data_IF_762073500713
#
_entry.id   IF_762073500713
#
_cell.length_a   1.000
_cell.length_b   1.000
_cell.length_c   1.000
_cell.angle_alpha   90.00
_cell.angle_beta   90.00
_cell.angle_gamma   90.00
#
_symmetry.space_group_name_H-M   'P 1'
#
loop_
_entity.id
_entity.type
_entity.pdbx_description
1 polymer ?
#
# COMPACT_ATOMS: atom_id res chain seq x y z
N UNK A 1 -24.14 15.91 -45.31
CA UNK A 1 -25.06 15.94 -44.04
C UNK A 1 -24.85 14.62 -43.27
N UNK A 2 -23.93 14.22 -42.23
CA UNK A 2 -23.69 13.39 -41.53
C UNK A 2 -24.42 13.25 -40.41
N UNK A 3 -25.22 12.58 -39.47
CA UNK A 3 -25.83 12.56 -38.55
C UNK A 3 -25.15 11.22 -37.92
N UNK A 4 -24.50 11.48 -37.21
CA UNK A 4 -23.73 10.45 -35.77
C UNK A 4 -24.62 10.04 -34.83
N UNK A 5 -24.75 9.08 -34.52
CA UNK A 5 -25.96 8.62 -33.33
C UNK A 5 -25.20 8.83 -31.92
N UNK A 6 -25.48 10.12 -31.20
CA UNK A 6 -25.03 9.80 -29.61
C UNK A 6 -25.44 8.64 -29.15
N UNK A 7 -24.95 7.99 -28.17
CA UNK A 7 -25.49 7.21 -27.44
C UNK A 7 -24.84 6.84 -25.90
N UNK A 8 -25.51 7.69 -25.28
CA UNK A 8 -25.00 7.16 -23.40
C UNK A 8 -24.57 6.08 -22.95
N UNK A 9 -23.38 6.39 -22.14
CA UNK A 9 -23.03 5.19 -21.25
C UNK A 9 -23.72 5.45 -19.82
N UNK A 10 -25.44 5.07 -19.30
CA UNK A 10 -25.73 5.33 -17.89
C UNK A 10 -24.82 4.20 -17.24
N UNK A 11 -24.13 5.35 -16.42
CA UNK A 11 -23.12 5.15 -15.04
C UNK A 11 -24.36 4.50 -14.41
N UNK A 12 -24.31 3.32 -13.91
CA UNK A 12 -25.06 3.32 -12.42
C UNK A 12 -24.56 3.85 -11.31
N UNK A 13 -24.34 4.84 -11.08
CA UNK A 13 -24.74 5.63 -9.83
C UNK A 13 -25.75 5.76 -8.90
N UNK A 14 -25.57 4.59 -7.52
CA UNK A 14 -26.85 4.68 -6.61
C UNK A 14 -27.33 6.27 -6.16
N UNK A 15 -28.48 6.44 -7.16
CA UNK A 15 -28.81 8.24 -7.07
C UNK A 15 -29.44 7.48 -5.16
N UNK A 16 -29.78 8.69 -4.41
CA UNK A 16 -30.54 8.94 -3.52
C UNK A 16 -31.80 8.35 -3.44
N UNK A 17 -32.20 7.55 -4.21
CA UNK A 17 -33.54 7.58 -3.93
C UNK A 17 -33.74 5.72 -4.52
N UNK A 18 -33.25 4.89 -4.13
CA UNK A 18 -32.07 3.95 -4.31
C UNK A 18 -31.78 3.58 -2.49
N UNK A 19 -31.80 4.61 -1.52
CA UNK A 19 -31.21 4.37 -0.57
C UNK A 19 -32.69 4.18 1.04
N UNK A 20 -33.94 5.23 -0.04
CA UNK A 20 -34.66 5.06 0.84
C UNK A 20 -35.29 3.66 1.15
N UNK A 21 -35.39 2.85 -0.43
CA UNK A 21 -36.13 1.91 -0.49
C UNK A 21 -34.99 0.41 0.01
N UNK A 22 -33.26 1.05 -0.07
CA UNK A 22 -32.43 0.09 0.72
C UNK A 22 -32.50 0.14 2.17
N UNK A 23 -33.40 1.28 2.54
CA UNK A 23 -33.47 1.24 4.31
C UNK A 23 -34.88 0.60 5.02
N UNK A 24 -36.22 0.65 3.95
CA UNK A 24 -36.78 -0.03 3.96
C UNK A 24 -36.68 -1.46 3.55
N UNK A 25 -36.42 -2.23 3.20
CA UNK A 25 -35.64 -3.79 2.64
C UNK A 25 -34.76 -4.24 4.03
N UNK A 26 -33.89 -2.90 4.81
CA UNK A 26 -32.95 -3.50 5.83
C UNK A 26 -33.73 -3.44 6.96
N UNK A 27 -35.05 -2.20 6.73
CA UNK A 27 -35.56 -2.65 8.40
C UNK A 27 -36.98 -3.79 8.52
N UNK A 28 -37.11 -4.14 7.01
CA UNK A 28 -38.02 -5.02 6.88
C UNK A 28 -37.66 -6.82 7.36
N UNK A 29 -36.13 -6.66 6.60
CA UNK A 29 -35.03 -7.67 6.75
C UNK A 29 -34.35 -7.94 8.58
N UNK A 30 -34.02 -6.97 9.20
CA UNK A 30 -33.89 -6.56 10.89
C UNK A 30 -35.10 -7.30 11.76
N UNK A 31 -36.64 -6.75 11.01
CA UNK A 31 -37.58 -7.75 11.69
C UNK A 31 -37.99 -9.03 11.07
N UNK A 32 -37.42 -9.28 10.57
CA UNK A 32 -37.78 -11.04 9.85
C UNK A 32 -36.51 -11.86 10.72
N UNK A 33 -35.19 -11.14 11.24
CA UNK A 33 -33.98 -11.87 11.66
C UNK A 33 -34.84 -11.44 13.02
N UNK A 34 -35.32 -10.18 13.67
CA UNK A 34 -35.99 -10.31 14.92
C UNK A 34 -36.97 -11.30 15.36
N UNK A 35 -37.78 -11.70 14.32
CA UNK A 35 -38.71 -12.66 14.85
C UNK A 35 -38.42 -13.65 14.66
N UNK A 36 -37.38 -14.58 14.06
CA UNK A 36 -36.38 -15.61 13.96
C UNK A 36 -35.66 -15.97 15.08
N UNK A 37 -34.97 -14.83 15.72
CA UNK A 37 -34.41 -15.01 16.92
C UNK A 37 -35.37 -15.16 18.45
N UNK A 38 -36.35 -14.72 18.53
CA UNK A 38 -37.14 -15.13 18.97
C UNK A 38 -37.73 -15.89 19.27
N UNK A 39 -38.26 -17.19 17.76
CA UNK A 39 -38.51 -18.16 17.64
C UNK A 39 -37.32 -18.84 18.30
N UNK A 40 -36.45 -18.61 18.12
CA UNK A 40 -35.02 -19.51 18.34
C UNK A 40 -35.34 -19.24 19.96
N UNK A 41 -34.81 -18.40 20.41
CA UNK A 41 -34.95 -18.70 21.50
C UNK A 41 -35.86 -18.91 22.81
N UNK A 42 -37.09 -19.04 21.88
CA UNK A 42 -38.21 -19.90 22.84
C UNK A 42 -37.78 -21.17 22.58
N UNK A 43 -36.81 -21.53 21.76
CA UNK A 43 -36.53 -23.10 21.54
C UNK A 43 -35.96 -24.00 22.60
N UNK A 44 -35.19 -22.89 22.95
CA UNK A 44 -33.52 -23.37 24.06
C UNK A 44 -34.14 -22.80 25.20
N UNK A 45 -34.09 -23.63 26.44
CA UNK A 45 -34.59 -23.23 27.89
C UNK A 45 -34.49 -24.84 28.24
N UNK A 46 -33.13 -25.37 28.91
CA UNK A 46 -32.54 -26.23 29.74
C UNK A 46 -31.21 -25.48 29.95
N UNK A 47 -31.02 -25.61 31.48
CA UNK A 47 -30.28 -24.48 32.72
C UNK A 47 -29.22 -24.50 33.35
N UNK A 48 -28.77 -23.72 33.57
CA UNK A 48 -27.39 -23.19 34.48
C UNK A 48 -26.71 -24.43 34.63
N UNK A 49 -25.34 -23.89 35.23
CA UNK A 49 -24.51 -24.36 35.62
C UNK A 49 -22.95 -24.06 35.28
N UNK A 50 -22.16 -23.29 36.63
CA UNK A 50 -20.75 -23.26 36.79
C UNK A 50 -20.01 -21.80 36.58
N UNK A 51 -19.60 -21.27 37.70
CA UNK A 51 -18.76 -20.38 38.36
C UNK A 51 -17.28 -19.91 37.53
N UNK A 52 -16.68 -19.69 37.82
CA UNK A 52 -15.20 -19.02 38.30
C UNK A 52 -13.84 -19.27 37.75
N UNK A 53 -12.60 -19.08 37.36
CA UNK A 53 -12.00 -17.32 38.39
C UNK A 53 -10.78 -17.22 37.77
N UNK A 54 -10.44 -15.93 37.61
CA UNK A 54 -8.90 -15.34 37.50
C UNK A 54 -8.10 -15.64 37.19
N UNK A 55 -7.93 -14.34 35.97
CA UNK A 55 -6.35 -13.79 36.23
C UNK A 55 -4.95 -14.48 36.24
N UNK A 56 -4.16 -13.88 35.23
CA UNK A 56 -3.25 -13.51 35.41
C UNK A 56 -2.37 -12.70 34.55
N UNK A 57 -1.44 -11.26 34.72
CA UNK A 57 -0.60 -10.58 33.82
C UNK A 57 0.75 -11.48 33.20
N UNK A 58 0.92 -11.09 32.41
CA UNK A 58 2.60 -10.99 31.86
C UNK A 58 2.37 -10.22 30.59
N UNK A 59 3.96 -9.65 30.82
CA UNK A 59 4.42 -8.86 29.71
C UNK A 59 5.31 -9.78 29.00
N UNK A 60 5.66 -9.29 27.15
CA UNK A 60 6.59 -9.12 27.03
C UNK A 60 7.13 -9.59 25.27
N UNK A 61 7.84 -8.41 25.13
CA UNK A 61 8.64 -8.33 23.48
C UNK A 61 8.08 -8.54 22.19
N UNK A 62 7.94 -6.74 21.64
CA UNK A 62 8.19 -6.75 20.17
C UNK A 62 9.23 -7.19 19.59
N UNK A 63 9.53 -8.17 18.51
CA UNK A 63 10.39 -8.37 17.62
C UNK A 63 10.35 -7.69 16.22
N UNK A 64 10.99 -6.70 16.33
CA UNK A 64 11.07 -5.54 15.23
C UNK A 64 11.94 -6.03 14.03
N UNK A 65 11.44 -6.48 12.94
CA UNK A 65 11.88 -6.90 11.65
C UNK A 65 13.23 -5.92 10.86
N UNK A 66 14.18 -5.76 11.30
CA UNK A 66 15.28 -4.96 11.04
C UNK A 66 15.12 -5.24 9.01
N UNK A 67 14.53 -3.93 8.73
CA UNK A 67 14.73 -3.79 7.49
C UNK A 67 16.15 -3.26 7.42
N UNK A 68 16.82 -4.44 6.47
CA UNK A 68 18.00 -3.50 6.19
C UNK A 68 18.64 -2.42 5.59
N UNK A 69 18.27 -0.92 6.83
CA UNK A 69 18.79 0.07 6.13
C UNK A 69 20.06 0.10 6.35
N UNK A 70 20.89 0.53 5.17
CA UNK A 70 22.11 0.63 5.17
C UNK A 70 22.68 1.64 6.15
N UNK A 71 23.23 0.97 7.37
CA UNK A 71 24.11 2.02 8.39
C UNK A 71 24.09 2.98 8.31
N UNK A 72 23.19 4.38 8.31
CA UNK A 72 22.89 5.22 8.75
C UNK A 72 23.65 5.13 10.51
N UNK A 73 24.94 5.67 10.54
CA UNK A 73 25.62 5.28 12.01
C UNK A 73 24.77 6.32 12.59
N UNK A 74 23.90 6.26 13.94
CA UNK A 74 23.91 6.50 15.34
C UNK A 74 25.24 7.57 15.62
N UNK A 75 25.17 9.11 14.29
CA UNK A 75 26.55 10.03 14.47
C UNK A 75 25.50 9.95 15.82
N UNK A 76 25.66 10.34 17.46
CA UNK A 76 25.11 11.18 18.08
C UNK A 76 24.99 12.60 17.63
N UNK A 77 23.92 13.07 17.79
CA UNK A 77 23.14 14.07 17.14
C UNK A 77 24.19 15.02 17.25
N UNK A 78 25.06 15.51 16.84
CA UNK A 78 25.67 16.88 16.92
C UNK A 78 24.65 17.51 16.74
N UNK A 79 24.26 18.51 17.37
CA UNK A 79 23.07 19.61 17.59
C UNK A 79 23.70 20.46 16.49
N UNK A 80 23.35 20.67 15.21
CA UNK A 80 23.80 21.72 14.02
C UNK A 80 22.41 22.95 14.83
N UNK A 81 23.01 23.07 15.40
CA UNK A 81 22.34 24.31 15.50
C UNK A 81 22.82 25.60 14.26
N UNK A 82 21.44 26.38 13.58
CA UNK A 82 21.65 27.43 12.44
C UNK A 82 21.54 28.56 13.49
N UNK A 83 22.12 29.25 13.80
CA UNK A 83 22.18 30.44 14.85
C UNK A 83 21.69 31.57 13.97
N UNK A 84 21.49 31.69 12.65
CA UNK A 84 20.58 32.66 11.60
C UNK A 84 19.16 32.35 11.19
N UNK A 85 18.35 32.41 11.96
CA UNK A 85 16.94 32.06 10.95
C UNK A 85 16.59 33.42 10.75
N UNK A 86 15.85 33.77 9.42
CA UNK A 86 15.05 34.64 9.46
C UNK A 86 13.97 35.09 10.18
N UNK A 87 13.47 36.00 10.76
CA UNK A 87 12.18 35.57 11.67
C UNK A 87 10.96 35.88 10.79
N UNK A 88 10.83 36.00 9.44
CA UNK A 88 9.89 35.94 8.42
C UNK A 88 9.37 33.81 8.21
N UNK A 89 10.54 33.42 8.64
CA UNK A 89 9.91 31.78 8.15
C UNK A 89 9.92 31.45 9.48
N UNK A 90 10.12 31.83 10.45
CA UNK A 90 9.55 31.79 11.81
C UNK A 90 7.67 32.45 11.54
N UNK A 91 7.78 33.33 11.43
CA UNK A 91 6.46 33.64 11.33
C UNK A 91 5.91 32.98 10.01
N UNK A 92 6.09 32.98 8.96
CA UNK A 92 5.64 31.67 8.03
C UNK A 92 4.86 30.45 8.49
N UNK A 93 5.88 29.56 9.40
CA UNK A 93 5.62 28.00 9.95
C UNK A 93 4.59 28.70 10.77
N UNK A 94 4.57 29.47 11.95
CA UNK A 94 3.45 29.78 13.14
C UNK A 94 2.71 30.27 12.26
N UNK A 95 2.07 31.14 10.72
CA UNK A 95 1.25 31.31 10.33
C UNK A 95 0.22 29.89 9.68
N UNK A 96 1.38 28.87 9.47
CA UNK A 96 0.22 28.00 8.65
C UNK A 96 0.12 26.47 9.74
N UNK A 97 0.42 26.95 11.07
CA UNK A 97 0.09 26.26 12.33
C UNK A 97 1.19 24.86 11.89
N UNK A 98 2.42 25.32 11.58
CA UNK A 98 3.62 24.30 11.43
C UNK A 98 4.60 24.49 12.50
N UNK A 99 4.43 25.28 13.72
CA UNK A 99 5.84 25.45 14.45
C UNK A 99 7.04 24.43 14.16
N UNK A 100 7.91 25.31 14.04
CA UNK A 100 9.10 24.55 14.16
C UNK A 100 9.66 24.22 15.17
N UNK A 101 10.23 23.21 15.18
CA UNK A 101 11.00 22.77 16.52
C UNK A 101 11.87 24.34 17.39
N UNK A 102 12.42 24.37 18.07
CA UNK A 102 13.15 25.41 19.00
C UNK A 102 13.76 24.98 20.21
N UNK A 103 15.38 25.31 20.45
CA UNK A 103 15.99 25.31 21.52
C UNK A 103 16.40 26.57 21.88
N UNK A 104 16.05 26.76 23.72
CA UNK A 104 16.39 28.29 24.47
C UNK A 104 18.25 27.86 24.36
N UNK A 105 19.01 28.28 23.89
CA UNK A 105 20.21 28.92 23.77
C UNK A 105 21.11 29.97 24.37
N UNK A 106 21.66 29.98 25.55
CA UNK A 106 21.84 31.39 25.65
C UNK A 106 20.59 32.46 26.08
N UNK A 107 19.73 32.02 26.36
CA UNK A 107 18.79 32.68 26.14
C UNK A 107 17.91 33.35 25.27
N UNK A 108 18.16 33.05 24.19
CA UNK A 108 18.23 33.08 22.59
C UNK A 108 17.02 31.82 22.54
N UNK A 109 15.84 31.71 22.07
CA UNK A 109 14.98 30.77 21.28
C UNK A 109 15.58 30.47 19.75
N UNK A 110 16.12 29.73 19.65
CA UNK A 110 17.08 28.95 18.20
C UNK A 110 16.06 27.94 17.73
N UNK A 111 15.84 28.15 16.15
CA UNK A 111 15.30 27.03 15.51
C UNK A 111 16.10 25.50 15.30
N UNK A 112 15.72 24.13 15.57
CA UNK A 112 16.52 23.32 15.53
C UNK A 112 16.44 22.80 13.86
N UNK A 113 17.93 22.63 13.28
CA UNK A 113 18.29 22.53 12.09
C UNK A 113 17.40 21.03 11.53
N UNK A 114 17.41 19.97 12.17
CA UNK A 114 16.33 18.77 12.39
C UNK A 114 15.01 19.05 12.83
N UNK A 115 14.04 18.74 12.24
CA UNK A 115 12.71 18.79 12.76
C UNK A 115 12.22 17.29 12.34
N UNK A 116 12.19 16.77 13.81
CA UNK A 116 11.54 15.43 13.45
C UNK A 116 10.35 14.63 14.12
N UNK A 117 9.41 16.40 14.36
CA UNK A 117 7.59 16.14 14.49
C UNK A 117 7.33 16.35 13.48
N UNK A 118 6.54 15.37 12.54
CA UNK A 118 6.23 15.83 11.19
C UNK A 118 5.37 17.04 11.03
N UNK A 119 5.39 17.70 10.04
CA UNK A 119 5.05 19.21 9.83
C UNK A 119 4.19 19.04 8.43
N UNK A 120 3.23 20.23 8.73
CA UNK A 120 2.08 20.32 7.95
C UNK A 120 1.69 21.54 7.34
N UNK A 121 2.05 21.94 5.86
CA UNK A 121 2.09 23.27 5.40
C UNK A 121 0.98 23.11 4.94
N UNK A 122 -0.39 23.72 5.07
CA UNK A 122 -1.48 23.76 4.37
C UNK A 122 -1.44 25.25 3.91
N UNK A 123 -1.53 25.43 2.32
CA UNK A 123 -1.20 26.74 1.55
C UNK A 123 -2.43 27.04 0.87
N UNK A 124 -3.65 26.43 1.16
CA UNK A 124 -4.75 26.72 1.16
C UNK A 124 -5.40 27.99 2.10
N UNK A 125 -4.65 28.33 3.21
CA UNK A 125 -5.00 29.40 4.32
C UNK A 125 -4.20 30.50 3.61
N UNK A 126 -2.98 30.86 3.02
CA UNK A 126 -1.83 31.51 2.32
C UNK A 126 -2.64 32.57 1.61
N UNK A 127 -1.65 33.74 1.68
CA UNK A 127 -1.92 34.45 0.75
C UNK A 127 -0.33 34.23 -0.12
N UNK A 128 0.01 35.30 -1.48
CA UNK A 128 1.09 35.09 -1.84
C UNK A 128 2.44 36.14 -0.98
N UNK A 129 1.27 37.08 -0.26
CA UNK A 129 2.53 37.74 0.77
C UNK A 129 3.02 36.60 1.83
N UNK A 130 2.11 35.67 2.13
CA UNK A 130 2.68 34.77 3.45
C UNK A 130 3.66 34.38 3.56
N UNK A 131 3.68 33.88 2.53
CA UNK A 131 4.67 33.09 1.74
C UNK A 131 6.27 33.66 2.01
N UNK A 132 7.53 33.37 2.39
CA UNK A 132 8.82 34.80 2.77
C UNK A 132 9.57 34.45 1.08
N UNK A 133 10.33 35.06 0.76
CA UNK A 133 11.09 35.36 -0.49
C UNK A 133 11.81 33.73 -0.30
N UNK A 134 12.46 33.26 0.72
CA UNK A 134 13.62 32.53 1.35
C UNK A 134 13.38 31.99 2.76
N UNK A 135 13.38 30.44 2.62
CA UNK A 135 13.37 29.39 3.44
C UNK A 135 14.47 29.20 3.80
N UNK A 136 14.97 28.99 5.27
CA UNK A 136 16.50 28.59 5.46
C UNK A 136 16.78 27.32 4.77
N UNK A 137 17.05 26.62 3.71
CA UNK A 137 17.60 25.61 2.82
C UNK A 137 18.58 24.65 4.26
N UNK A 138 18.85 25.03 5.23
CA UNK A 138 19.51 24.16 6.14
C UNK A 138 18.47 23.26 7.40
N UNK A 139 17.09 23.89 7.07
CA UNK A 139 16.06 23.17 7.46
C UNK A 139 15.89 21.80 6.87
N UNK A 140 15.91 20.28 7.88
CA UNK A 140 15.50 18.88 7.14
C UNK A 140 14.78 18.65 7.88
N UNK A 141 13.29 18.09 7.24
CA UNK A 141 12.30 17.63 8.01
C UNK A 141 12.26 16.02 7.78
N UNK A 142 12.12 15.43 8.92
CA UNK A 142 11.72 13.78 8.92
C UNK A 142 10.38 13.65 8.04
N UNK A 143 9.14 14.25 8.38
CA UNK A 143 7.67 14.29 7.49
C UNK A 143 7.94 15.90 7.16
N UNK A 144 7.29 16.01 5.66
CA UNK A 144 7.00 16.83 5.56
C UNK A 144 5.67 17.06 4.58
N UNK A 145 4.38 17.21 4.91
CA UNK A 145 3.25 17.20 4.24
C UNK A 145 3.15 18.93 4.20
N UNK A 146 2.41 18.61 2.29
CA UNK A 146 1.82 20.02 1.64
C UNK A 146 0.49 20.10 1.20
N UNK A 147 -0.29 20.39 1.72
CA UNK A 147 -1.60 20.56 1.25
C UNK A 147 -2.13 21.39 0.24
N UNK A 148 -2.63 21.35 -0.53
CA UNK A 148 -3.15 22.47 -1.90
C UNK A 148 -4.14 22.96 -1.64
N UNK A 149 -5.38 21.86 -1.25
CA UNK A 149 -6.89 22.56 -0.92
C UNK A 149 -6.82 22.35 -0.04
N UNK A 150 -7.99 22.49 0.50
CA UNK A 150 -8.83 22.34 2.30
C UNK A 150 -9.78 21.35 1.44
N UNK A 151 -9.72 19.62 2.72
CA UNK A 151 -10.91 18.82 2.77
C UNK A 151 -12.50 19.27 3.00
N UNK A 152 -12.83 20.25 3.25
CA UNK A 152 -14.04 20.60 3.24
C UNK A 152 -15.11 21.39 2.24
N UNK A 153 -14.63 21.38 0.43
CA UNK A 153 -15.21 21.10 -0.07
C UNK A 153 -15.60 19.70 -1.32
N UNK A 154 -16.32 19.20 -0.03
CA UNK A 154 -16.38 17.65 -0.80
C UNK A 154 -16.89 17.01 -2.35
N UNK A 155 -17.20 18.20 -3.25
CA UNK A 155 -18.22 17.60 -4.32
C UNK A 155 -17.83 18.68 -5.39
N UNK A 156 -17.21 19.53 -5.38
CA UNK A 156 -17.19 20.35 -6.66
C UNK A 156 -15.86 19.92 -7.33
N UNK A 157 -15.83 19.16 -8.29
CA UNK A 157 -15.18 18.76 -9.33
C UNK A 157 -13.95 19.50 -9.29
N UNK A 158 -12.66 18.69 -9.22
CA UNK A 158 -11.63 19.48 -9.17
C UNK A 158 -11.26 20.18 -10.40
N UNK A 159 -11.78 21.71 -10.04
CA UNK A 159 -11.40 23.04 -10.62
C UNK A 159 -10.03 23.61 -9.67
N UNK A 160 -8.62 23.10 -9.19
CA UNK A 160 -7.92 24.17 -8.50
C UNK A 160 -7.59 25.78 -9.27
N UNK A 161 -7.99 26.26 -8.98
CA UNK A 161 -7.49 27.85 -9.34
C UNK A 161 -6.03 27.79 -9.48
N UNK A 162 -5.63 28.47 -10.71
CA UNK A 162 -4.34 28.67 -11.05
C UNK A 162 -3.47 29.61 -9.86
N UNK A 163 -4.42 30.05 -9.05
CA UNK A 163 -3.97 31.01 -8.01
C UNK A 163 -3.06 29.92 -6.83
N UNK A 164 -3.48 28.99 -6.41
CA UNK A 164 -3.00 28.20 -6.04
C UNK A 164 -1.60 27.26 -6.25
N UNK A 165 -1.81 26.98 -7.53
CA UNK A 165 -0.55 26.54 -8.18
C UNK A 165 0.88 27.36 -8.18
N UNK A 166 0.03 29.08 -8.27
CA UNK A 166 1.27 29.46 -8.20
C UNK A 166 1.95 29.55 -6.56
N UNK A 167 0.99 29.77 -5.61
CA UNK A 167 1.37 29.62 -4.22
C UNK A 167 2.17 28.45 -3.96
N UNK A 168 2.25 27.37 -4.44
CA UNK A 168 2.96 26.22 -4.39
C UNK A 168 4.35 26.22 -4.87
N UNK A 169 4.03 27.02 -5.97
CA UNK A 169 5.74 27.55 -7.06
C UNK A 169 6.11 28.56 -5.91
N UNK A 170 5.85 29.44 -5.46
CA UNK A 170 5.86 30.21 -4.69
C UNK A 170 6.99 29.55 -3.53
N UNK A 171 6.35 28.76 -2.94
CA UNK A 171 6.78 27.95 -1.81
C UNK A 171 8.05 27.07 -2.10
N UNK A 172 7.87 26.49 -2.73
CA UNK A 172 9.01 25.80 -3.67
C UNK A 172 10.26 26.45 -4.12
N UNK A 173 9.92 27.70 -4.54
CA UNK A 173 10.92 28.70 -4.79
C UNK A 173 11.76 29.17 -3.22
N UNK A 174 10.88 29.19 -2.58
CA UNK A 174 11.25 29.91 -1.32
C UNK A 174 12.00 28.58 -0.63
N UNK A 175 12.25 27.74 -0.52
CA UNK A 175 12.71 26.74 -0.39
C UNK A 175 14.11 26.54 -1.25
N UNK A 176 13.96 26.74 -2.37
CA UNK A 176 14.90 26.41 -3.55
C UNK A 176 16.08 25.16 -3.51
N UNK A 177 16.13 24.51 -2.20
CA UNK A 177 17.02 23.18 -1.83
C UNK A 177 15.50 22.45 -0.83
N UNK A 178 14.54 21.48 -0.71
CA UNK A 178 14.11 21.03 -0.09
C UNK A 178 14.34 19.64 0.37
N UNK A 179 15.05 19.66 2.15
CA UNK A 179 15.45 18.71 2.43
C UNK A 179 14.66 17.84 3.29
N UNK A 180 13.84 16.88 3.24
CA UNK A 180 13.03 15.90 3.90
C UNK A 180 13.28 14.68 3.68
N UNK A 181 13.55 13.51 4.80
CA UNK A 181 13.22 12.14 4.56
C UNK A 181 12.35 11.55 3.73
N UNK A 182 10.71 12.08 3.89
CA UNK A 182 9.77 11.88 3.34
C UNK A 182 8.87 13.04 3.08
N UNK A 183 8.50 13.57 1.76
CA UNK A 183 7.51 14.50 1.42
C UNK A 183 6.61 14.33 0.94
N UNK A 184 5.64 14.33 1.53
CA UNK A 184 3.83 13.95 1.14
C UNK A 184 3.39 15.15 0.55
N UNK A 185 3.09 15.34 -1.13
CA UNK A 185 2.30 16.28 -1.19
C UNK A 185 0.48 15.63 -1.67
N UNK A 186 -0.31 16.60 -1.10
CA UNK A 186 -1.66 16.23 -1.16
C UNK A 186 -2.00 17.17 -2.00
N UNK A 187 -3.35 16.47 -2.76
CA UNK A 187 -4.85 17.64 -3.05
C UNK A 187 -3.85 18.31 -4.26
N UNK A 188 -2.92 18.24 -4.91
CA UNK A 188 -2.25 19.20 -6.90
C UNK A 188 -3.25 18.48 -7.48
N UNK A 189 -4.26 19.16 -7.97
CA UNK A 189 -5.14 18.80 -9.36
C UNK A 189 -6.09 20.21 -9.52
N UNK A 190 -5.49 21.31 -10.48
CA UNK A 190 -6.01 22.03 -11.56
C UNK A 190 -6.72 21.96 -12.68
N UNK A 191 -7.59 22.67 -13.04
CA UNK A 191 -7.75 23.01 -14.76
C UNK A 191 -6.44 24.34 -14.81
N UNK A 192 -5.46 24.07 -15.29
CA UNK A 192 -4.51 24.97 -15.82
C UNK A 192 -4.72 25.65 -17.14
N UNK A 193 -5.73 27.13 -16.64
CA UNK A 193 -6.11 27.91 -18.44
C UNK A 193 -4.60 28.20 -18.94
N UNK A 194 -3.25 28.21 -18.65
CA UNK A 194 -2.45 29.09 -18.90
C UNK A 194 -1.28 28.52 -18.51
N UNK A 195 -0.96 27.85 -19.78
CA UNK A 195 0.38 27.08 -19.96
C UNK A 195 1.41 27.86 -19.81
N UNK A 196 1.34 28.93 -19.92
CA UNK A 196 2.65 29.55 -20.84
C UNK A 196 3.42 30.75 -19.72
N UNK A 197 2.72 30.83 -18.27
CA UNK A 197 3.04 31.87 -17.12
C UNK A 197 4.13 31.63 -16.01
N UNK A 198 3.76 29.71 -16.05
CA UNK A 198 4.31 28.82 -14.68
C UNK A 198 5.47 28.65 -14.53
N UNK A 199 6.42 28.51 -15.67
CA UNK A 199 7.62 28.26 -15.74
C UNK A 199 8.98 28.74 -16.08
N UNK A 200 9.04 29.89 -15.62
CA UNK A 200 10.08 30.47 -15.65
C UNK A 200 10.66 30.80 -14.73
N UNK A 201 10.73 30.16 -13.30
CA UNK A 201 11.69 29.97 -12.18
C UNK A 201 12.57 28.86 -12.34
N UNK A 202 13.60 28.91 -11.65
CA UNK A 202 14.66 28.04 -11.47
C UNK A 202 14.01 26.86 -10.88
N UNK A 203 13.87 25.34 -11.44
CA UNK A 203 13.45 24.23 -10.69
C UNK A 203 14.07 24.12 -8.89
N UNK A 204 12.94 23.85 -8.16
CA UNK A 204 13.55 23.48 -6.78
C UNK A 204 13.78 22.01 -6.69
N UNK A 205 15.32 21.83 -6.09
CA UNK A 205 16.05 21.08 -5.70
C UNK A 205 15.13 20.17 -4.71
N UNK A 206 14.53 18.83 -4.61
CA UNK A 206 14.07 17.99 -3.66
C UNK A 206 15.54 16.56 -3.36
N UNK A 207 15.98 16.73 -2.07
CA UNK A 207 16.68 15.75 -1.42
C UNK A 207 15.69 15.30 -0.34
N UNK A 208 15.14 14.45 -0.92
CA UNK A 208 13.96 13.50 -0.48
C UNK A 208 14.46 12.28 -0.38
N UNK A 209 14.27 11.08 0.62
CA UNK A 209 14.22 9.63 0.28
C UNK A 209 12.65 8.85 -0.42
N UNK A 210 11.87 9.79 0.13
CA UNK A 210 10.54 9.33 -0.74
C UNK A 210 9.82 10.10 -0.69
N UNK A 211 9.11 10.21 -1.99
CA UNK A 211 7.80 10.92 -1.96
C UNK A 211 7.00 9.92 -2.23
N UNK A 212 5.88 10.74 -1.88
CA UNK A 212 4.05 10.34 -2.08
C UNK A 212 3.27 11.47 -2.40
N UNK A 213 2.45 10.96 -3.24
CA UNK A 213 1.43 12.24 -4.23
C UNK A 213 0.20 11.45 -4.01
N UNK A 214 -0.46 12.27 -3.26
CA UNK A 214 -2.09 11.78 -3.17
C UNK A 214 -3.00 12.40 -3.54
N UNK A 215 -4.05 11.75 -4.25
CA UNK A 215 -5.20 13.10 -4.88
C UNK A 215 -4.78 14.18 -5.81
N UNK A 216 -4.35 13.92 -6.71
CA UNK A 216 -3.44 14.29 -7.64
C UNK A 216 -3.75 14.22 -9.43
N UNK A 217 -4.09 15.32 -9.97
CA UNK A 217 -4.28 15.10 -11.53
C UNK A 217 -2.82 15.12 -12.05
N UNK A 218 -3.17 14.50 -13.49
CA UNK A 218 -1.50 14.79 -14.38
C UNK A 218 -1.69 16.03 -14.76
N UNK A 219 -2.21 17.26 -14.71
CA UNK A 219 -1.62 18.43 -14.49
C UNK A 219 -0.94 18.87 -13.48
N UNK A 220 -1.15 18.57 -12.33
CA UNK A 220 -0.67 18.79 -10.97
C UNK A 220 0.45 18.14 -11.22
N UNK A 221 0.62 16.54 -11.52
CA UNK A 221 1.89 16.17 -11.73
C UNK A 221 3.17 16.90 -12.77
N UNK A 222 2.36 17.15 -14.13
CA UNK A 222 3.32 17.64 -14.88
C UNK A 222 4.07 18.51 -14.50
N UNK A 223 2.92 19.95 -13.79
CA UNK A 223 3.43 20.88 -13.01
C UNK A 223 4.74 20.51 -12.23
N UNK A 224 4.78 19.75 -11.31
CA UNK A 224 5.39 19.02 -10.12
C UNK A 224 6.91 18.93 -10.73
N UNK A 225 6.81 18.17 -12.17
CA UNK A 225 8.60 17.63 -12.55
C UNK A 225 8.30 18.67 -13.31
N UNK A 226 7.94 19.79 -14.03
CA UNK A 226 8.68 21.00 -14.28
C UNK A 226 9.38 21.51 -13.42
N UNK A 227 8.50 21.85 -12.19
CA UNK A 227 9.07 22.82 -11.33
C UNK A 227 10.11 22.41 -10.32
N UNK A 228 10.14 20.76 -10.25
CA UNK A 228 11.27 20.58 -9.28
C UNK A 228 12.25 19.52 -9.82
N UNK A 229 13.26 19.60 -9.08
CA UNK A 229 14.27 18.53 -9.70
C UNK A 229 15.23 17.57 -8.84
N UNK A 230 14.75 16.41 -8.62
CA UNK A 230 15.19 15.18 -8.05
C UNK A 230 16.51 15.26 -7.97
N UNK A 231 17.66 15.38 -7.00
CA UNK A 231 18.73 14.68 -6.39
C UNK A 231 19.29 13.67 -5.75
N UNK A 232 18.23 13.13 -5.41
CA UNK A 232 18.53 12.10 -4.65
C UNK A 232 18.77 10.36 -5.70
N UNK A 233 20.28 9.97 -4.84
CA UNK A 233 19.99 8.61 -5.79
C UNK A 233 19.32 7.41 -5.62
N UNK A 234 18.25 7.25 -4.99
CA UNK A 234 17.42 6.56 -4.11
C UNK A 234 16.25 7.01 -3.85
N UNK A 235 15.28 6.52 -4.34
CA UNK A 235 13.51 7.06 -4.34
C UNK A 235 13.00 6.06 -4.19
N UNK A 236 12.12 6.33 -2.95
CA UNK A 236 10.10 5.15 -3.00
C UNK A 236 9.25 6.75 -3.44
N UNK A 237 9.13 6.06 -4.40
CA UNK A 237 7.90 6.90 -4.94
C UNK A 237 6.52 6.00 -4.76
N UNK A 238 5.68 7.00 -4.11
CA UNK A 238 4.34 6.50 -4.15
C UNK A 238 3.12 7.61 -4.85
N UNK A 239 2.07 6.84 -5.59
CA UNK A 239 1.01 7.79 -5.90
C UNK A 239 -0.38 6.87 -5.62
N UNK A 240 -1.12 7.44 -4.96
CA UNK A 240 -1.90 7.13 -4.25
C UNK A 240 -3.11 8.31 -4.87
N UNK A 241 -4.44 7.42 -4.66
CA UNK A 241 -6.06 8.35 -5.13
C UNK A 241 -5.71 9.04 -6.28
N UNK A 242 -5.24 8.71 -7.25
CA UNK A 242 -4.94 9.10 -8.44
C UNK A 242 -5.81 8.65 -10.09
N UNK A 243 -7.17 9.64 -10.01
CA UNK A 243 -8.13 9.36 -11.05
C UNK A 243 -8.24 9.31 -11.98
N UNK A 244 -7.54 10.45 -12.48
CA UNK A 244 -6.94 11.03 -14.12
C UNK A 244 -5.79 10.07 -14.40
N UNK A 245 -5.05 9.26 -14.30
CA UNK A 245 -4.06 8.83 -14.53
C UNK A 245 -4.31 7.58 -15.39
N UNK A 246 -4.22 7.78 -16.79
CA UNK A 246 -4.30 6.47 -17.84
C UNK A 246 -2.76 5.60 -18.11
N UNK A 247 -2.14 6.16 -18.10
CA UNK A 247 -0.37 6.28 -18.12
C UNK A 247 0.61 6.54 -16.91
N UNK A 248 1.67 6.01 -17.32
CA UNK A 248 2.50 6.41 -16.29
C UNK A 248 3.74 7.01 -17.02
N UNK A 249 3.51 7.82 -18.32
CA UNK A 249 4.61 8.60 -18.94
C UNK A 249 5.63 9.35 -18.18
N UNK A 250 5.13 10.08 -17.21
CA UNK A 250 5.30 11.21 -16.36
C UNK A 250 6.54 10.52 -15.38
N UNK A 251 6.45 9.23 -15.08
CA UNK A 251 7.51 8.63 -14.23
C UNK A 251 9.08 9.42 -14.72
N UNK A 252 9.20 8.68 -16.06
CA UNK A 252 10.64 8.70 -16.57
C UNK A 252 11.03 10.36 -16.73
N UNK A 253 10.10 11.43 -16.29
CA UNK A 253 10.55 12.66 -16.41
C UNK A 253 11.21 12.97 -15.35
N UNK A 254 9.70 12.45 -13.83
CA UNK A 254 9.97 12.83 -12.87
C UNK A 254 11.50 11.91 -12.22
N UNK A 255 11.76 10.97 -12.47
CA UNK A 255 13.13 9.94 -12.33
C UNK A 255 14.27 10.40 -13.05
N UNK A 256 14.20 11.10 -13.68
CA UNK A 256 15.63 11.19 -15.00
C UNK A 256 17.00 11.10 -14.21
N UNK A 257 17.03 11.28 -12.94
CA UNK A 257 18.37 11.47 -12.23
C UNK A 257 18.30 10.40 -10.89
N UNK A 258 17.26 10.00 -10.97
CA UNK A 258 16.75 9.01 -9.30
C UNK A 258 16.92 8.00 -9.67
N UNK A 259 17.22 6.53 -9.19
CA UNK A 259 16.98 5.02 -8.53
C UNK A 259 15.70 5.06 -7.90
N UNK A 260 14.55 4.26 -8.65
CA UNK A 260 13.55 3.82 -7.53
C UNK A 260 13.71 2.50 -7.05
N UNK A 261 14.02 2.41 -5.75
CA UNK A 261 13.63 1.74 -4.98
C UNK A 261 12.70 0.83 -4.71
N UNK A 262 11.65 1.69 -4.38
CA UNK A 262 10.13 1.18 -4.92
C UNK A 262 9.28 2.07 -5.57
N UNK A 263 8.07 1.39 -6.48
CA UNK A 263 7.69 2.09 -6.60
C UNK A 263 5.77 1.48 -5.91
N UNK A 264 5.29 2.05 -5.70
CA UNK A 264 3.57 2.24 -5.11
C UNK A 264 2.58 2.70 -6.30
N UNK A 265 1.72 1.79 -6.72
CA UNK A 265 0.95 2.59 -7.20
C UNK A 265 -0.56 2.09 -6.47
N UNK A 266 -1.31 2.75 -6.09
CA UNK A 266 -2.51 2.56 -5.05
C UNK A 266 -3.47 3.41 -5.30
N UNK A 267 -4.65 2.33 -5.36
CA UNK A 267 -6.52 3.17 -5.83
C UNK A 267 -5.96 4.19 -7.41
N UNK A 268 -5.83 3.74 -8.32
CA UNK A 268 -5.57 4.39 -9.52
C UNK A 268 -7.00 3.66 -10.79
N UNK A 269 -8.17 3.88 -10.44
CA UNK A 269 -8.92 3.55 -11.05
C UNK A 269 -9.04 3.54 -12.62
N UNK A 270 -8.82 4.58 -13.09
CA UNK A 270 -8.65 4.80 -14.40
C UNK A 270 -7.06 3.91 -15.14
N UNK A 271 -6.38 3.97 -14.72
CA UNK A 271 -5.03 3.25 -15.02
C UNK A 271 -5.47 2.10 -15.81
N UNK A 272 -5.41 1.57 -17.11
CA UNK A 272 -6.12 0.53 -17.58
C UNK A 272 -4.94 -0.50 -17.96
N UNK A 273 -3.40 0.03 -18.20
CA UNK A 273 -2.33 -0.46 -18.31
C UNK A 273 -0.64 0.10 -18.06
N UNK A 274 0.11 -0.65 -17.58
CA UNK A 274 1.30 0.08 -16.87
C UNK A 274 1.68 1.07 -17.79
N UNK A 275 2.65 -0.13 -18.67
CA UNK A 275 2.92 0.95 -19.57
C UNK A 275 4.15 1.51 -19.36
N UNK A 276 5.31 1.34 -18.48
CA UNK A 276 5.97 1.92 -17.63
C UNK A 276 7.31 1.66 -17.81
N UNK A 277 8.28 2.54 -19.09
CA UNK A 277 9.25 2.76 -19.45
C UNK A 277 10.65 2.04 -18.42
N UNK A 278 10.40 2.77 -17.10
CA UNK A 278 11.09 2.40 -16.26
C UNK A 278 11.01 1.49 -15.73
N UNK A 279 10.55 0.34 -15.81
CA UNK A 279 10.32 -0.61 -15.04
C UNK A 279 10.68 -1.91 -16.26
N UNK A 280 10.69 -1.71 -17.47
CA UNK A 280 11.25 -2.32 -18.37
C UNK A 280 12.79 -1.68 -18.76
N UNK A 281 13.07 -0.73 -18.18
CA UNK A 281 14.69 -0.36 -18.06
C UNK A 281 15.35 -0.86 -16.83
N UNK A 282 14.50 -1.71 -16.25
CA UNK A 282 15.37 -2.27 -14.61
C UNK A 282 15.60 -0.85 -14.00
N UNK A 283 14.46 0.16 -13.95
CA UNK A 283 15.00 1.72 -13.12
C UNK A 283 14.14 1.15 -11.58
N UNK A 284 13.61 -0.08 -11.23
CA UNK A 284 12.83 -0.06 -10.17
C UNK A 284 13.19 -1.12 -9.77
N UNK A 285 14.14 -1.22 -8.43
CA UNK A 285 15.17 -1.99 -7.99
C UNK A 285 14.70 -3.28 -6.63
N UNK A 286 13.79 -2.52 -6.16
CA UNK A 286 13.33 -3.72 -5.07
C UNK A 286 11.64 -3.83 -4.72
N UNK A 287 11.25 -2.53 -4.58
CA UNK A 287 9.37 -3.41 -4.20
C UNK A 287 9.06 -2.69 -5.34
N UNK A 288 7.75 -3.25 -5.63
CA UNK A 288 6.53 -2.98 -6.52
C UNK A 288 5.68 -3.17 -5.59
N UNK A 289 4.93 -2.02 -5.45
CA UNK A 289 3.00 -1.99 -5.53
C UNK A 289 2.24 -1.86 -6.05
N UNK A 290 1.14 -2.36 -6.65
CA UNK A 290 0.07 -2.34 -7.55
C UNK A 290 -1.68 -2.99 -6.79
N UNK A 291 -1.92 -2.03 -6.11
CA UNK A 291 -3.48 -1.77 -5.25
C UNK A 291 -4.36 -1.10 -5.77
N UNK A 292 -5.56 -1.66 -5.93
CA UNK A 292 -6.79 -1.05 -6.29
C UNK A 292 -6.69 -0.65 -7.33
N UNK A 293 -6.41 -0.97 -8.30
CA UNK A 293 -5.88 -0.61 -10.04
C UNK A 293 -7.64 -1.14 -10.50
N UNK A 294 -8.06 -0.50 -11.39
CA UNK A 294 -8.94 -0.52 -12.16
C UNK A 294 -9.33 -2.03 -12.60
N UNK A 295 -10.56 -2.55 -12.76
CA UNK A 295 -11.40 -4.12 -13.48
C UNK A 295 -11.03 -3.77 -14.43
N UNK A 296 -10.68 -2.76 -15.14
CA UNK A 296 -10.05 -3.01 -16.35
C UNK A 296 -8.39 -3.07 -16.52
N UNK A 297 -7.87 -2.81 -15.80
CA UNK A 297 -6.37 -2.96 -15.64
C UNK A 297 -5.56 -4.22 -16.64
N UNK A 298 -5.08 -4.09 -17.07
CA UNK A 298 -3.91 -5.40 -17.40
C UNK A 298 -2.48 -5.03 -17.98
N UNK A 299 -1.96 -5.87 -17.74
CA UNK A 299 -1.12 -6.24 -18.09
C UNK A 299 -0.50 -6.09 -19.48
N UNK A 300 0.44 -5.95 -19.99
CA UNK A 300 1.12 -6.23 -21.44
C UNK A 300 1.83 -7.37 -21.31
N UNK A 301 1.73 -8.17 -22.07
CA UNK A 301 3.16 -9.36 -22.50
C UNK A 301 4.88 -8.45 -21.68
N UNK A 302 5.18 -7.34 -22.18
CA UNK A 302 5.92 -7.03 -22.32
C UNK A 302 6.24 -6.09 -20.95
N UNK A 303 5.33 -5.48 -20.20
CA UNK A 303 5.73 -5.49 -18.65
C UNK A 303 5.48 -6.68 -17.80
N UNK A 304 4.79 -7.20 -18.06
CA UNK A 304 4.57 -8.72 -17.35
C UNK A 304 6.36 -9.43 -17.31
N UNK A 305 6.73 -9.79 -19.04
CA UNK A 305 8.13 -10.21 -19.20
C UNK A 305 9.32 -9.23 -18.10
N UNK A 306 9.14 -7.91 -17.97
CA UNK A 306 9.78 -7.20 -16.82
C UNK A 306 9.98 -7.24 -15.46
N UNK A 307 8.22 -7.61 -15.06
CA UNK A 307 8.09 -8.16 -13.78
C UNK A 307 8.96 -8.86 -13.64
N UNK A 308 8.85 -10.24 -14.13
CA UNK A 308 8.89 -11.58 -13.72
C UNK A 308 10.83 -11.73 -14.42
N UNK A 309 11.56 -11.41 -15.18
CA UNK A 309 13.05 -11.56 -15.61
C UNK A 309 13.42 -10.76 -14.33
N UNK A 310 13.25 -10.04 -13.36
CA UNK A 310 13.82 -9.45 -12.46
C UNK A 310 13.57 -10.01 -11.57
N UNK A 311 14.50 -10.19 -10.51
CA UNK A 311 14.70 -10.26 -8.80
C UNK A 311 14.03 -9.59 -8.15
N UNK A 312 12.47 -9.78 -7.27
CA UNK A 312 12.00 -8.93 -6.57
C UNK A 312 12.78 -9.02 -4.90
N UNK A 313 12.66 -8.09 -4.33
CA UNK A 313 12.45 -8.23 -3.25
C UNK A 313 10.86 -8.20 -2.49
N UNK A 314 10.45 -7.55 -3.09
CA UNK A 314 8.64 -7.58 -2.63
C UNK A 314 7.93 -7.17 -3.81
N UNK A 315 6.80 -8.18 -4.20
CA UNK A 315 5.79 -7.83 -5.06
C UNK A 315 4.72 -7.87 -4.19
N UNK A 316 4.04 -6.54 -4.39
CA UNK A 316 2.31 -6.68 -3.67
C UNK A 316 1.40 -6.23 -4.49
N UNK A 317 0.50 -7.04 -5.03
CA UNK A 317 -0.54 -6.43 -5.74
C UNK A 317 -2.21 -7.31 -5.14
N UNK A 318 -3.08 -6.81 -5.68
CA UNK A 318 -4.20 -7.94 -5.92
C UNK A 318 -4.13 -9.13 -6.66
N UNK A 319 -4.95 -10.04 -5.88
CA UNK A 319 -5.00 -11.03 -6.66
C UNK A 319 -5.28 -11.10 -8.01
N UNK A 320 -6.43 -10.23 -8.44
CA UNK A 320 -7.19 -10.68 -9.87
C UNK A 320 -5.54 -9.83 -10.99
N UNK A 321 -4.68 -8.88 -10.46
CA UNK A 321 -3.85 -8.55 -11.07
C UNK A 321 -2.58 -9.41 -11.27
N UNK A 322 -2.65 -10.37 -10.41
CA UNK A 322 -1.72 -11.44 -10.42
C UNK A 322 -1.99 -12.03 -11.33
N UNK A 323 -3.07 -12.83 -11.25
CA UNK A 323 -3.84 -14.10 -12.17
C UNK A 323 -3.68 -13.42 -13.38
N UNK A 324 -4.32 -12.25 -13.67
CA UNK A 324 -3.90 -11.78 -14.92
C UNK A 324 -2.41 -11.28 -15.69
N UNK A 325 -1.52 -11.33 -14.92
CA UNK A 325 -0.47 -11.59 -15.33
C UNK A 325 0.16 -13.19 -16.25
N UNK A 326 0.07 -12.36 -17.82
CA UNK A 326 0.63 -13.63 -18.77
C UNK A 326 2.31 -14.33 -18.02
N UNK A 327 2.49 -15.63 -18.19
CA UNK A 327 3.51 -16.13 -17.76
C UNK A 327 4.35 -16.79 -18.90
N UNK A 328 5.46 -16.40 -19.03
CA UNK A 328 5.89 -16.43 -20.24
C UNK A 328 6.09 -17.72 -20.02
N UNK A 329 6.64 -19.05 -21.16
CA UNK A 329 7.13 -20.30 -21.67
C UNK A 329 8.42 -19.90 -20.73
N UNK A 330 8.85 -20.77 -19.48
CA UNK A 330 10.26 -21.30 -19.32
C UNK A 330 10.87 -20.11 -18.54
N UNK A 331 9.50 -19.01 -17.36
CA UNK A 331 10.33 -18.09 -16.78
C UNK A 331 10.28 -18.45 -15.93
N UNK A 332 11.62 -18.14 -15.52
CA UNK A 332 12.36 -18.49 -14.11
C UNK A 332 12.43 -17.67 -13.02
N UNK A 333 11.14 -16.84 -12.58
CA UNK A 333 11.51 -15.49 -11.50
C UNK A 333 11.79 -15.85 -10.10
N UNK A 334 12.10 -15.00 -9.61
CA UNK A 334 12.79 -15.15 -7.72
C UNK A 334 12.01 -13.90 -7.11
N UNK A 335 10.70 -13.93 -6.65
CA UNK A 335 10.32 -12.98 -5.44
C UNK A 335 10.84 -13.34 -4.23
N UNK A 336 11.77 -12.93 -2.94
CA UNK A 336 11.56 -12.84 -1.48
C UNK A 336 10.38 -13.22 -1.35
N UNK A 337 9.41 -12.20 -1.65
CA UNK A 337 8.17 -11.77 -0.46
C UNK A 337 7.11 -11.36 -1.76
N UNK A 338 6.10 -12.21 -1.81
CA UNK A 338 4.88 -11.93 -2.64
C UNK A 338 3.75 -11.50 -1.67
N UNK A 339 3.14 -10.64 -1.82
CA UNK A 339 2.05 -10.08 -0.99
C UNK A 339 0.36 -9.83 -2.22
N UNK A 340 -0.49 -11.01 -1.65
CA UNK A 340 -1.68 -10.78 -2.54
C UNK A 340 -2.83 -10.39 -1.89
N UNK A 341 -3.32 -9.28 -2.20
CA UNK A 341 -4.65 -8.57 -1.72
C UNK A 341 -5.53 -9.20 -2.48
N UNK A 342 -6.97 -9.83 -1.59
CA UNK A 342 -8.10 -10.62 -2.01
C UNK A 342 -8.83 -9.81 -1.86
N UNK A 343 -10.28 -9.70 -2.64
CA UNK A 343 -11.49 -9.52 -2.52
C UNK A 343 -12.54 -10.97 -2.25
N UNK A 344 -13.64 -11.37 -1.80
CA UNK A 344 -13.87 -12.58 -1.31
C UNK A 344 -14.15 -13.28 -2.49
N UNK A 345 -14.62 -12.57 -3.81
CA UNK A 345 -15.29 -13.03 -5.10
C UNK A 345 -13.79 -13.25 -6.07
N UNK A 346 -12.55 -12.68 -5.64
CA UNK A 346 -11.35 -12.87 -6.69
C UNK A 346 -10.73 -14.41 -6.03
N UNK A 347 -10.98 -15.21 -5.24
CA UNK A 347 -10.69 -16.28 -4.70
C UNK A 347 -10.76 -17.67 -6.07
N UNK A 348 -11.88 -17.30 -6.49
CA UNK A 348 -11.97 -18.61 -7.58
C UNK A 348 -10.58 -18.03 -8.99
N UNK A 349 -10.51 -17.31 -9.05
CA UNK A 349 -9.51 -17.18 -9.73
C UNK A 349 -8.29 -18.15 -9.80
N UNK A 350 -7.89 -18.54 -8.49
CA UNK A 350 -7.00 -19.51 -8.10
C UNK A 350 -7.10 -20.85 -8.67
N UNK A 351 -8.42 -21.42 -9.33
CA UNK A 351 -8.64 -22.31 -9.81
C UNK A 351 -8.73 -22.78 -11.37
N UNK A 352 -8.57 -21.64 -11.43
CA UNK A 352 -8.39 -21.05 -12.97
C UNK A 352 -6.75 -21.60 -13.66
N UNK A 353 -5.61 -21.42 -12.90
CA UNK A 353 -4.10 -21.26 -13.00
C UNK A 353 -4.08 -23.06 -13.28
N UNK A 354 -4.55 -23.56 -12.47
CA UNK A 354 -3.86 -25.25 -12.49
C UNK A 354 -4.18 -25.65 -13.90
N UNK A 355 -4.67 -25.82 -14.82
CA UNK A 355 -5.58 -26.63 -15.84
C UNK A 355 -4.38 -26.32 -17.03
N UNK A 356 -3.57 -25.87 -17.66
CA UNK A 356 -3.19 -25.95 -18.60
C UNK A 356 -1.52 -25.30 -19.32
N UNK A 357 -0.48 -25.77 -18.55
CA UNK A 357 0.50 -26.17 -18.87
C UNK A 357 1.39 -26.64 -17.30
N UNK A 358 2.80 -27.15 -17.53
CA UNK A 358 3.67 -27.99 -17.04
C UNK A 358 3.95 -26.35 -16.15
N UNK A 359 4.11 -25.83 -14.79
CA UNK A 359 4.29 -24.64 -14.52
C UNK A 359 5.62 -24.71 -14.72
N UNK A 360 6.40 -23.73 -14.88
CA UNK A 360 8.02 -22.99 -14.63
C UNK A 360 8.41 -23.09 -12.80
N UNK A 361 8.83 -23.15 -12.44
CA UNK A 361 8.94 -23.06 -11.09
C UNK A 361 9.25 -21.81 -10.74
N UNK A 362 8.37 -21.24 -10.31
CA UNK A 362 8.38 -19.63 -9.54
C UNK A 362 8.48 -19.76 -8.29
N UNK A 363 10.36 -19.07 -8.21
CA UNK A 363 10.44 -19.16 -6.67
C UNK A 363 10.22 -18.09 -5.78
N UNK A 364 9.05 -18.27 -5.04
CA UNK A 364 8.78 -17.72 -4.21
C UNK A 364 8.56 -18.22 -2.14
N UNK A 365 9.92 -16.97 -1.82
CA UNK A 365 10.41 -17.64 -0.31
C UNK A 365 9.23 -17.09 0.70
N UNK A 366 8.73 -16.42 0.32
CA UNK A 366 7.14 -15.53 1.70
C UNK A 366 5.98 -15.23 0.96
N UNK A 367 5.08 -16.17 1.19
CA UNK A 367 3.82 -15.39 0.62
C UNK A 367 2.76 -15.10 1.74
N UNK A 368 2.25 -13.65 1.58
CA UNK A 368 1.25 -13.12 2.05
C UNK A 368 0.03 -13.27 1.72
N UNK A 369 -1.19 -13.50 1.66
CA UNK A 369 -2.09 -13.49 1.12
C UNK A 369 -3.44 -12.57 2.33
N UNK A 370 -3.93 -11.42 2.04
CA UNK A 370 -4.63 -10.47 2.79
C UNK A 370 -6.01 -10.51 1.99
N UNK A 371 -6.66 -11.03 2.35
CA UNK A 371 -8.38 -10.47 2.79
C UNK A 371 -8.41 -8.83 2.67
N UNK A 372 -8.97 -8.15 1.95
CA UNK A 372 -9.50 -6.89 2.05
C UNK A 372 -10.51 -6.31 2.89
N UNK A 373 -11.95 -7.52 2.63
CA UNK A 373 -13.01 -7.41 3.13
C UNK A 373 -12.90 -7.29 4.48
N UNK A 374 -13.55 -6.27 5.55
CA UNK A 374 -13.68 -6.19 7.01
C UNK A 374 -14.50 -7.52 7.68
N UNK A 375 -15.53 -8.13 6.97
CA UNK A 375 -16.04 -9.49 7.03
C UNK A 375 -16.27 -10.77 6.44
N UNK A 376 -14.84 -10.80 5.51
CA UNK A 376 -14.43 -11.89 5.49
C UNK A 376 -13.66 -13.25 6.37
N UNK A 377 -15.10 -14.19 6.04
CA UNK A 377 -15.23 -15.46 7.15
C UNK A 377 -14.03 -16.74 6.13
N UNK A 378 -13.09 -16.72 6.41
CA UNK A 378 -12.14 -17.82 5.38
C UNK A 378 -12.74 -19.28 5.93
N UNK A 379 -13.45 -19.95 4.87
CA UNK A 379 -13.71 -20.82 4.62
C UNK A 379 -12.49 -22.02 4.91
N UNK A 380 -13.30 -23.82 4.84
CA UNK A 380 -11.71 -24.72 4.78
C UNK A 380 -12.09 -25.09 3.09
N UNK A 381 -13.29 -24.71 1.95
CA UNK A 381 -12.56 -25.50 0.78
C UNK A 381 -11.92 -23.80 0.36
N UNK A 382 -12.17 -22.85 0.89
CA UNK A 382 -11.20 -21.56 0.65
C UNK A 382 -9.27 -22.06 0.59
N UNK A 383 -9.46 -22.63 1.88
CA UNK A 383 -7.75 -23.01 2.22
C UNK A 383 -7.48 -24.14 1.47
N UNK A 384 -8.37 -25.30 1.04
CA UNK A 384 -7.82 -26.08 -0.02
C UNK A 384 -7.37 -25.40 -1.34
N UNK A 385 -8.67 -24.19 -1.91
CA UNK A 385 -8.34 -23.68 -3.08
C UNK A 385 -7.01 -23.06 -2.72
N UNK A 386 -6.49 -22.05 -1.47
CA UNK A 386 -5.20 -21.65 -1.54
C UNK A 386 -4.11 -22.39 -1.76
N UNK A 387 -4.44 -23.60 -0.67
CA UNK A 387 -2.81 -24.51 -0.91
C UNK A 387 -2.92 -25.68 -2.22
N UNK A 388 -3.84 -25.55 -2.48
CA UNK A 388 -3.91 -26.52 -3.82
C UNK A 388 -3.08 -25.37 -5.18
N UNK A 389 -3.44 -24.42 -5.30
CA UNK A 389 -3.07 -23.34 -6.05
C UNK A 389 -1.60 -23.06 -5.78
N UNK A 390 -0.91 -22.34 -4.18
CA UNK A 390 0.35 -22.55 -3.65
C UNK A 390 1.08 -24.06 -4.20
N UNK A 391 0.62 -25.02 -3.70
CA UNK A 391 1.02 -26.19 -4.09
C UNK A 391 1.85 -26.68 -5.62
N UNK A 392 0.81 -25.77 -6.78
CA UNK A 392 1.23 -26.55 -8.07
C UNK A 392 1.63 -24.99 -8.57
N UNK A 393 1.54 -23.82 -8.35
CA UNK A 393 2.07 -22.75 -8.80
C UNK A 393 3.53 -21.86 -8.49
N UNK A 394 3.78 -22.04 -6.97
CA UNK A 394 5.16 -21.72 -6.46
C UNK A 394 5.95 -22.94 -5.54
N UNK A 395 7.42 -22.64 -5.81
CA UNK A 395 8.52 -23.42 -5.26
C UNK A 395 9.58 -22.97 -4.13
N UNK A 396 10.33 -23.18 -3.88
CA UNK A 396 11.14 -22.61 -2.56
C UNK A 396 10.41 -22.14 -1.68
N UNK A 397 8.73 -22.13 -1.25
CA UNK A 397 8.13 -21.54 -0.17
C UNK A 397 8.82 -22.49 1.31
N UNK A 398 9.40 -21.04 1.89
CA UNK A 398 9.55 -20.86 3.10
C UNK A 398 8.47 -20.66 4.52
N UNK A 399 7.92 -19.76 3.87
CA UNK A 399 6.28 -19.29 4.69
C UNK A 399 5.48 -18.82 4.09
N UNK A 400 4.07 -19.08 4.27
CA UNK A 400 2.56 -18.94 4.41
C UNK A 400 2.26 -17.85 4.77
N UNK A 401 1.48 -17.21 4.80
CA UNK A 401 0.66 -16.10 6.04
C UNK A 401 -0.44 -15.82 4.96
N UNK A 402 -1.43 -16.56 6.05
CA UNK A 402 -3.02 -15.91 5.15
C UNK A 402 -3.71 -15.06 6.52
N UNK A 403 -3.84 -13.97 5.67
CA UNK A 403 -4.26 -12.23 6.98
C UNK A 403 -6.09 -12.43 6.68
N UNK A 404 -6.69 -13.18 7.42
CA UNK A 404 -8.66 -12.47 7.33
C UNK A 404 -8.84 -12.45 8.52
N UNK A 405 -9.81 -11.65 8.40
CA UNK A 405 -10.74 -11.00 9.71
C UNK A 405 -11.33 -12.58 10.65
N UNK A 406 -12.08 -13.35 10.10
CA UNK A 406 -12.18 -14.16 11.23
C UNK A 406 -12.12 -15.70 9.62
N UNK A 407 -12.32 -16.68 11.46
CA UNK A 407 -11.85 -18.30 10.51
C UNK A 407 -13.09 -18.94 10.85
N UNK A 408 -14.46 -19.45 9.81
CA UNK A 408 -15.21 -20.42 10.17
C UNK A 408 -15.24 -21.62 11.32
N UNK A 409 -15.97 -21.77 12.26
CA UNK A 409 -16.00 -22.55 13.37
C UNK A 409 -15.44 -24.16 12.82
N UNK A 410 -15.58 -24.62 11.04
CA UNK A 410 -15.53 -25.62 10.89
C UNK A 410 -14.31 -25.82 10.62
N UNK A 411 -13.68 -24.67 9.76
CA UNK A 411 -12.26 -24.13 9.26
C UNK A 411 -11.17 -24.05 10.82
N UNK A 412 -11.81 -23.76 11.58
CA UNK A 412 -11.15 -23.85 13.04
C UNK A 412 -10.89 -25.14 13.39
N UNK A 413 -12.07 -25.91 13.51
CA UNK A 413 -12.02 -27.43 13.94
C UNK A 413 -11.02 -28.27 13.07
N UNK A 414 -11.06 -27.68 11.71
CA UNK A 414 -10.03 -28.71 10.91
C UNK A 414 -8.56 -28.49 11.35
N UNK A 415 -8.23 -27.23 11.35
CA UNK A 415 -6.93 -26.96 11.44
C UNK A 415 -6.39 -27.36 12.92
N UNK A 416 -7.42 -27.69 13.35
CA UNK A 416 -7.14 -28.33 14.92
C UNK A 416 -6.93 -29.99 14.99
N UNK A 417 -7.89 -30.49 14.26
CA UNK A 417 -7.74 -31.82 13.85
C UNK A 417 -6.55 -32.20 13.04
N UNK A 418 -6.85 -31.57 12.01
CA UNK A 418 -6.00 -32.31 10.25
C UNK A 418 -4.48 -31.88 10.77
N UNK A 419 -3.80 -32.91 10.21
CA UNK A 419 -2.51 -33.01 9.51
C UNK A 419 -2.04 -32.52 8.04
N UNK A 420 -2.15 -30.80 8.04
CA UNK A 420 -1.93 -30.19 6.93
C UNK A 420 -0.58 -30.92 6.06
N UNK A 421 -0.22 -31.71 5.32
CA UNK A 421 0.50 -32.40 4.65
C UNK A 421 1.20 -31.95 3.27
N UNK A 422 2.01 -30.92 3.26
CA UNK A 422 2.30 -30.09 1.87
C UNK A 422 3.28 -31.22 0.93
N UNK A 423 3.31 -31.76 0.34
CA UNK A 423 4.64 -32.82 -0.05
C UNK A 423 5.04 -31.78 -1.72
N UNK A 424 4.24 -31.04 -1.75
CA UNK A 424 4.87 -30.07 -3.03
C UNK A 424 5.88 -28.68 -2.62
N UNK A 425 5.83 -28.72 -1.59
CA UNK A 425 6.43 -27.70 -0.46
C UNK A 425 7.30 -28.06 0.28
N UNK A 426 8.52 -28.39 -0.24
CA UNK A 426 9.60 -29.13 1.01
C UNK A 426 10.78 -28.33 1.95
N UNK A 427 10.49 -27.15 1.53
CA UNK A 427 11.05 -26.24 1.96
C UNK A 427 10.07 -25.43 3.33
N UNK A 428 8.88 -25.64 2.72
CA UNK A 428 7.79 -24.81 3.53
C UNK A 428 8.11 -24.92 5.16
N UNK A 429 8.02 -23.83 6.28
CA UNK A 429 8.49 -24.18 7.82
C UNK A 429 7.36 -23.61 8.51
N UNK A 430 6.90 -22.55 8.08
CA UNK A 430 6.00 -21.46 8.81
C UNK A 430 4.53 -21.24 7.99
N UNK A 431 3.81 -21.33 8.80
CA UNK A 431 2.36 -21.66 8.12
C UNK A 431 1.64 -20.33 8.96
N UNK A 432 1.23 -19.08 8.83
CA UNK A 432 0.30 -18.50 9.74
C UNK A 432 -1.37 -18.20 8.95
N UNK A 433 -1.94 -18.50 10.03
CA UNK A 433 -3.48 -18.15 9.84
C UNK A 433 -3.95 -17.53 10.35
N UNK A 434 -4.41 -16.16 10.39
CA UNK A 434 -4.64 -15.02 11.43
C UNK A 434 -3.35 -14.88 11.92
N UNK A 435 -3.81 -15.10 13.65
CA UNK A 435 -2.98 -14.85 14.74
C UNK A 435 -2.04 -16.10 15.20
N UNK A 436 -3.16 -17.25 14.44
CA UNK A 436 -2.24 -18.67 14.79
C UNK A 436 -1.46 -18.75 13.86
N UNK A 437 -0.13 -19.02 14.55
CA UNK A 437 1.06 -19.53 14.00
C UNK A 437 1.35 -21.35 13.96
N UNK A 438 1.46 -21.61 13.28
CA UNK A 438 1.58 -23.25 12.91
C UNK A 438 3.38 -23.05 12.40
N UNK A 439 4.35 -24.00 13.24
CA UNK A 439 5.46 -24.69 12.99
C UNK A 439 5.43 -26.07 12.13
N UNK A 440 5.91 -25.92 11.32
CA UNK A 440 5.89 -27.28 10.36
C UNK A 440 7.27 -28.12 10.58
N UNK A 441 7.63 -29.10 12.25
CA UNK A 441 9.09 -29.42 12.35
C UNK A 441 9.36 -30.23 11.12
N UNK A 442 10.57 -30.09 10.41
CA UNK A 442 10.95 -31.03 9.34
C UNK A 442 12.33 -31.84 10.11
N UNK A 443 11.54 -32.95 10.98
CA UNK A 443 12.01 -34.34 11.61
C UNK A 443 11.57 -35.09 10.67
N UNK A 444 13.13 -35.32 9.66
CA UNK A 444 13.06 -36.60 8.82
C UNK A 444 12.52 -37.45 10.08
N UNK A 445 11.90 -38.61 9.54
CA UNK A 445 11.38 -39.77 10.69
C UNK A 445 12.02 -40.86 10.28
N UNK A 446 13.31 -40.92 11.08
CA UNK A 446 14.26 -42.30 11.05
C UNK A 446 13.60 -43.41 12.21
N UNK A 447 13.14 -44.16 11.65
CA UNK A 447 12.91 -45.72 12.63
C UNK A 447 11.99 -46.56 11.51
N UNK A 448 12.29 -47.53 11.01
CA UNK A 448 11.92 -48.76 11.06
C UNK A 448 10.71 -49.32 9.85
N UNK A 449 11.49 -50.06 8.78
CA UNK A 449 11.13 -50.77 8.13
C UNK A 449 9.85 -51.62 8.42
N UNK A 450 8.67 -51.35 7.31
CA UNK A 450 7.37 -52.42 7.27
C UNK A 450 7.03 -51.84 5.73
N UNK A 451 6.95 -52.88 4.71
CA UNK A 451 6.58 -52.68 3.25
C UNK A 451 4.73 -52.60 3.22
N UNK A 452 4.33 -51.17 2.74
CA UNK A 452 3.27 -51.04 1.76
C UNK A 452 2.84 -49.78 1.59
N UNK A 453 2.69 -48.84 0.35
CA UNK A 453 3.12 -47.67 -0.17
C UNK A 453 2.46 -46.33 0.91
N UNK A 454 2.86 -46.01 1.88
CA UNK A 454 2.01 -45.57 2.99
C UNK A 454 2.91 -44.60 3.51
N UNK A 455 3.10 -43.43 3.21
CA UNK A 455 3.36 -42.00 4.56
C UNK A 455 4.43 -42.14 5.34
N UNK A 456 5.40 -41.38 4.75
CA UNK A 456 6.28 -40.39 5.64
C UNK A 456 5.64 -38.65 5.88
N UNK A 457 5.17 -38.48 6.47
CA UNK A 457 5.05 -37.18 7.01
C UNK A 457 4.98 -36.14 8.16
N UNK A 458 5.29 -35.02 7.79
CA UNK A 458 5.60 -34.14 8.76
C UNK A 458 4.56 -33.38 9.79
N UNK A 459 4.57 -33.40 10.80
CA UNK A 459 3.47 -33.11 11.83
C UNK A 459 3.34 -31.72 12.34
N UNK A 460 2.61 -31.02 12.27
CA UNK A 460 1.94 -29.75 12.43
C UNK A 460 1.92 -29.78 13.94
N UNK A 461 2.68 -28.66 14.41
CA UNK A 461 2.20 -28.23 16.31
C UNK A 461 2.15 -26.95 16.30
N UNK A 462 0.83 -26.85 16.92
CA UNK A 462 -0.09 -25.68 16.92
C UNK A 462 0.85 -24.83 18.42
N UNK A 463 1.88 -23.55 17.76
CA UNK A 463 2.56 -23.05 18.59
C UNK A 463 1.47 -22.15 19.64
N UNK A 464 1.47 -21.94 21.01
CA UNK A 464 0.40 -21.45 21.56
C UNK A 464 0.85 -19.88 20.95
N UNK A 465 -0.26 -19.24 20.80
CA UNK A 465 -0.39 -17.99 20.60
C UNK A 465 0.18 -17.19 21.91
N UNK A 466 1.44 -16.56 21.26
CA UNK A 466 2.44 -16.01 22.02
C UNK A 466 1.19 -14.33 22.87
#
# INVERSE_FOLDING_TARGET
MNITPNLNYKYFYFSHKNSLEMLTFTRTLMAVVSLAMVAWKGAMAVPNGFDSEDLTSDQSYETAYETSDDYFYDATPILNITLHHNDETLAFFKHVGASLETEMREGKECVLQRQAEPKTINISTCTPQDIPEKIDHRLEFEDLTIMVMSTHSEKSLYVIQDSKLSLLGKLFKAFGVLNARHLTLKQIGGAVSDRHNMLSAPPTILNIKSLRIHDVNILGINWLVAATELHTNKLVLELEDFPGATNLNFLAKLTHSATLLELRLINMPSLAKLDCALLHQGGIKNKLVLRRLSPSFKLTPKDSTAILEKKWQEIECDLGVWAAMPQPPNSNFAIDRLVLNSASEQIALLKQEGKEAAPTPNTVAHLVINFTEDHYLLTTPTLHLIFGWVGTCLTALKTISINSVELDKATQTYLAEQSLRFKTLPLLSKLTIEEHAYTLNNKPSTVGNISEEIWDGKRITRSTPV
#
